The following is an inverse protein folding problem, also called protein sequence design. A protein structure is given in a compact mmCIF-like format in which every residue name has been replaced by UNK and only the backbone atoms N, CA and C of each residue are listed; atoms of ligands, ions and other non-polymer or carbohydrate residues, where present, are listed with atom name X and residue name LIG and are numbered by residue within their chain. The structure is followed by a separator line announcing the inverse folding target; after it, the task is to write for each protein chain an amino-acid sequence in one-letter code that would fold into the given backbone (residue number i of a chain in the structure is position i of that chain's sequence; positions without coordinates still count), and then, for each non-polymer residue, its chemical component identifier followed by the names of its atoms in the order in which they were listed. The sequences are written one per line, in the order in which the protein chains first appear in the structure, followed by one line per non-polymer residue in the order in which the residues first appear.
data_IF_997188952292
#
_entry.id   IF_997188952292
#
_cell.length_a   1.000
_cell.length_b   1.000
_cell.length_c   1.000
_cell.angle_alpha   90.00
_cell.angle_beta   90.00
_cell.angle_gamma   90.00
#
_symmetry.space_group_name_H-M   'P 1'
#
loop_
_entity.id
_entity.type
_entity.pdbx_description
1 polymer ?
#
# COMPACT_ATOMS: atom_id res chain seq x y z
N UNK A 1 -7.12 5.75 11.24
CA UNK A 1 -8.44 6.34 10.48
C UNK A 1 -8.36 7.03 9.34
N UNK A 2 -7.55 8.07 8.95
CA UNK A 2 -7.75 8.59 7.49
C UNK A 2 -6.93 7.73 6.40
N UNK A 3 -5.43 7.65 7.12
CA UNK A 3 -4.45 7.02 6.04
C UNK A 3 -5.63 5.31 5.40
N UNK A 4 -5.91 5.07 6.21
CA UNK A 4 -6.61 3.48 7.00
C UNK A 4 -7.92 3.91 5.49
N UNK A 5 -8.75 4.37 5.58
CA UNK A 5 -9.84 5.01 5.03
C UNK A 5 -9.34 5.39 3.12
N UNK A 6 -8.40 6.36 3.21
CA UNK A 6 -7.64 6.82 1.75
C UNK A 6 -7.04 5.74 1.32
N UNK A 7 -6.36 4.68 2.08
CA UNK A 7 -5.77 3.21 1.32
C UNK A 7 -6.94 2.25 1.08
N UNK A 8 -8.07 2.08 1.79
CA UNK A 8 -9.22 1.69 0.89
C UNK A 8 -9.55 1.99 -0.15
N UNK A 9 -9.94 3.48 -0.45
CA UNK A 9 -10.79 3.78 -1.14
C UNK A 9 -10.05 3.89 -2.54
N UNK A 10 -9.29 4.38 -2.32
CA UNK A 10 -8.08 4.89 -3.55
C UNK A 10 -8.19 3.26 -4.26
N UNK A 11 -7.74 2.10 -3.10
CA UNK A 11 -7.84 0.78 -3.84
C UNK A 11 -9.24 0.45 -5.18
N UNK A 12 -10.15 0.93 -4.02
CA UNK A 12 -11.25 0.44 -4.86
C UNK A 12 -11.94 1.13 -6.08
N UNK A 13 -11.49 2.53 -5.96
CA UNK A 13 -11.77 3.54 -6.99
C UNK A 13 -10.70 3.79 -8.26
N UNK A 14 -9.38 2.76 -8.15
CA UNK A 14 -8.43 2.44 -8.59
C UNK A 14 -8.99 1.08 -9.63
N UNK A 15 -9.18 0.15 -8.69
CA UNK A 15 -9.63 -1.09 -9.40
C UNK A 15 -11.21 -0.61 -10.33
N UNK A 16 -12.24 -0.09 -9.87
CA UNK A 16 -13.28 0.26 -11.09
C UNK A 16 -12.74 1.68 -11.83
N UNK A 17 -11.92 2.35 -12.31
CA UNK A 17 -10.74 3.24 -13.10
C UNK A 17 -10.06 2.26 -13.88
N UNK A 18 -9.47 1.11 -13.71
CA UNK A 18 -8.58 0.14 -13.99
C UNK A 18 -9.40 -0.73 -15.20
N UNK A 19 -10.60 -1.32 -14.28
CA UNK A 19 -11.89 -1.87 -15.45
C UNK A 19 -12.34 -1.13 -16.13
N UNK A 20 -12.80 0.10 -16.29
CA UNK A 20 -13.38 1.12 -16.91
C UNK A 20 -12.71 1.45 -18.33
N UNK A 21 -11.36 1.95 -17.91
CA UNK A 21 -10.81 2.72 -18.65
C UNK A 21 -9.67 1.77 -19.33
N UNK A 22 -8.91 0.94 -18.43
CA UNK A 22 -7.80 0.24 -18.95
C UNK A 22 -8.18 -1.52 -18.84
N UNK A 23 -9.44 -1.96 -19.38
CA UNK A 23 -9.54 -3.05 -19.79
C UNK A 23 -8.60 -4.15 -20.62
N UNK A 24 -7.99 -3.53 -21.30
CA UNK A 24 -6.92 -4.47 -22.01
C UNK A 24 -5.33 -4.29 -20.99
N UNK A 25 -5.45 -3.36 -20.25
CA UNK A 25 -3.57 -3.56 -19.10
C UNK A 25 -4.27 -4.64 -17.94
N UNK A 26 -4.87 -5.78 -17.93
CA UNK A 26 -4.84 -6.95 -17.14
C UNK A 26 -3.54 -8.37 -17.46
N UNK A 27 -3.92 -7.73 -19.03
CA UNK A 27 -2.60 -8.60 -19.43
C UNK A 27 -0.78 -8.08 -19.04
N UNK A 28 -0.85 -7.16 -18.74
CA UNK A 28 0.41 -6.36 -18.44
C UNK A 28 0.67 -6.36 -17.02
N UNK A 29 -0.34 -6.11 -15.97
CA UNK A 29 0.19 -6.07 -14.76
C UNK A 29 -0.28 -7.05 -13.82
N UNK A 30 -1.01 -8.04 -14.44
CA UNK A 30 -1.28 -9.76 -13.80
C UNK A 30 0.36 -10.52 -13.93
N UNK A 31 1.45 -9.90 -15.18
CA UNK A 31 2.34 -10.93 -15.64
C UNK A 31 3.58 -10.52 -14.12
N UNK A 32 3.29 -9.60 -13.27
CA UNK A 32 4.35 -10.06 -12.51
C UNK A 32 4.09 -10.14 -10.72
N UNK A 33 2.95 -10.90 -10.64
CA UNK A 33 2.48 -12.09 -9.55
C UNK A 33 3.65 -13.05 -10.25
N UNK A 34 4.53 -12.96 -10.39
CA UNK A 34 5.60 -14.44 -10.25
C UNK A 34 4.65 -15.85 -9.59
N UNK A 35 3.45 -15.73 -9.59
CA UNK A 35 2.92 -17.36 -8.92
C UNK A 35 4.02 -17.91 -9.67
N UNK A 36 4.96 -18.43 -8.69
CA UNK A 36 6.36 -19.23 -9.35
C UNK A 36 7.59 -19.38 -8.64
N UNK A 37 7.33 -18.16 -7.64
CA UNK A 37 9.05 -18.54 -7.00
C UNK A 37 8.61 -17.57 -5.53
N UNK A 38 8.70 -18.24 -4.04
CA UNK A 38 8.52 -17.72 -2.66
C UNK A 38 8.83 -16.71 -2.23
N UNK A 39 9.17 -15.47 -3.14
CA UNK A 39 9.24 -14.06 -3.04
C UNK A 39 8.50 -13.17 -3.07
N UNK A 40 8.29 -12.69 -1.58
CA UNK A 40 6.94 -11.99 -1.86
C UNK A 40 8.03 -10.17 -1.46
N UNK A 41 7.24 -9.39 -3.04
CA UNK A 41 7.96 -8.51 -3.37
C UNK A 41 7.87 -7.55 -2.17
N UNK A 42 6.38 -7.51 -1.55
CA UNK A 42 6.10 -6.53 -0.81
C UNK A 42 6.81 -6.48 0.67
N UNK A 43 6.85 -7.98 0.90
CA UNK A 43 7.58 -8.03 2.61
C UNK A 43 9.14 -7.28 1.85
N UNK A 44 9.15 -7.75 0.76
CA UNK A 44 11.48 -6.55 0.45
C UNK A 44 11.00 -5.68 0.43
N UNK A 45 10.29 -5.15 -0.06
CA UNK A 45 9.70 -3.57 0.10
C UNK A 45 9.75 -3.07 1.31
N UNK A 46 9.25 -3.51 2.21
CA UNK A 46 9.04 -3.23 3.59
C UNK A 46 10.32 -3.13 4.41
N UNK A 47 11.27 -4.16 4.33
CA UNK A 47 12.58 -4.20 4.87
C UNK A 47 13.03 -3.66 4.05
N UNK A 48 13.64 -3.23 3.01
CA UNK A 48 14.68 -2.41 2.42
C UNK A 48 13.79 -0.87 3.05
N UNK A 49 12.71 -0.38 2.92
CA UNK A 49 12.34 1.10 3.56
C UNK A 49 12.45 0.99 5.35
N UNK A 50 12.51 0.12 5.99
CA UNK A 50 12.59 0.43 6.97
C UNK A 50 14.49 -0.33 7.62
N UNK A 51 15.37 -0.62 6.29
CA UNK A 51 16.31 -0.09 6.78
C UNK A 51 17.05 0.85 5.98
N UNK A 52 16.47 1.71 4.96
CA UNK A 52 16.74 3.06 4.52
C UNK A 52 16.39 3.87 5.82
N UNK A 53 15.26 3.92 6.41
CA UNK A 53 15.01 4.65 7.69
C UNK A 53 15.72 4.53 8.80
N UNK A 54 16.56 3.64 8.77
CA UNK A 54 17.41 3.35 10.00
C UNK A 54 18.66 4.31 9.69
N UNK A 55 19.35 4.24 8.24
CA UNK A 55 20.64 4.75 7.91
C UNK A 55 19.72 6.12 8.32
N UNK A 56 19.12 7.14 7.56
CA UNK A 56 18.66 8.27 7.48
C UNK A 56 18.45 8.30 8.77
N UNK A 57 18.43 7.87 9.58
CA UNK A 57 17.94 8.13 10.91
C UNK A 57 19.48 8.23 11.96
N UNK A 58 20.06 7.77 11.11
CA UNK A 58 21.60 8.09 11.72
C UNK A 58 22.91 8.76 11.07
N UNK A 59 21.74 9.74 10.08
CA UNK A 59 22.73 10.62 8.73
C UNK A 59 23.44 10.14 8.00
N UNK A 60 23.40 8.83 7.69
CA UNK A 60 24.15 7.92 6.83
C UNK A 60 23.61 7.88 5.30
N UNK A 61 23.57 9.63 4.86
CA UNK A 61 22.71 8.97 3.49
C UNK A 61 23.41 8.80 2.72
N UNK A 62 24.66 8.75 2.01
CA UNK A 62 25.66 7.71 1.63
C UNK A 62 25.05 6.40 1.06
N UNK A 63 24.86 6.10 2.30
CA UNK A 63 24.87 4.57 3.08
C UNK A 63 23.44 4.33 2.00
N UNK A 64 22.35 5.26 2.31
CA UNK A 64 21.02 4.78 2.20
C UNK A 64 20.88 4.47 0.93
N UNK A 65 21.34 5.60 0.13
CA UNK A 65 21.46 5.78 -0.92
C UNK A 65 22.23 4.29 -1.81
N UNK A 66 23.56 4.01 -1.62
CA UNK A 66 23.79 3.02 -2.52
C UNK A 66 23.31 1.72 -1.88
N UNK A 67 22.76 1.55 -0.65
CA UNK A 67 21.70 0.05 -0.36
C UNK A 67 20.84 0.45 -1.41
N UNK A 68 19.91 1.19 -1.49
CA UNK A 68 18.57 1.55 -2.24
C UNK A 68 18.93 1.57 -4.00
N UNK A 69 20.02 1.46 -4.31
CA UNK A 69 20.70 1.28 -5.36
C UNK A 69 21.05 -0.84 -5.67
N UNK A 70 21.72 -1.00 -4.98
CA UNK A 70 22.10 -2.50 -4.77
C UNK A 70 21.16 -2.96 -4.75
N UNK A 71 19.80 -2.46 -4.33
CA UNK A 71 18.59 -3.23 -4.18
C UNK A 71 17.68 -3.34 -5.57
N UNK A 72 17.73 -2.12 -5.73
CA UNK A 72 17.01 -2.06 -6.96
C UNK A 72 17.55 -2.58 -8.46
N UNK A 73 18.74 -3.12 -8.45
CA UNK A 73 19.53 -3.94 -9.26
C UNK A 73 19.38 -5.45 -9.05
N UNK A 74 19.29 -5.48 -7.72
CA UNK A 74 18.81 -6.90 -6.92
C UNK A 74 17.40 -7.61 -7.15
N UNK A 75 16.14 -6.43 -7.10
CA UNK A 75 14.95 -6.65 -7.62
C UNK A 75 15.19 -6.34 -9.43
N UNK A 76 15.72 -5.78 -10.38
CA UNK A 76 15.80 -5.90 -11.48
C UNK A 76 16.36 -7.84 -11.88
N UNK A 77 17.39 -8.16 -11.49
CA UNK A 77 17.66 -9.59 -11.11
C UNK A 77 16.80 -10.76 -10.99
N UNK A 78 15.80 -10.27 -10.13
CA UNK A 78 14.61 -11.12 -10.57
C UNK A 78 13.31 -10.45 -10.52
N UNK A 79 13.28 -10.23 -12.36
CA UNK A 79 12.43 -9.97 -12.82
C UNK A 79 11.33 -8.24 -12.21
N UNK A 80 12.10 -8.23 -11.08
CA UNK A 80 11.28 -6.24 -10.47
C UNK A 80 11.90 -5.22 -11.15
N UNK A 81 11.07 -4.44 -12.01
CA UNK A 81 12.23 -3.24 -12.96
C UNK A 81 11.74 -1.90 -12.11
N UNK A 82 12.52 -1.35 -11.28
CA UNK A 82 12.41 -0.03 -10.88
C UNK A 82 13.16 0.54 -11.78
N UNK A 83 12.45 1.95 -12.24
CA UNK A 83 13.56 2.88 -12.83
C UNK A 83 14.53 3.91 -11.73
N UNK A 84 13.86 4.13 -10.72
CA UNK A 84 14.58 4.69 -9.71
C UNK A 84 14.07 4.79 -8.42
N UNK A 85 15.04 3.39 -7.55
CA UNK A 85 14.58 3.50 -5.85
C UNK A 85 15.18 4.65 -5.06
N UNK A 86 14.46 5.38 -4.51
CA UNK A 86 14.61 6.95 -3.72
C UNK A 86 13.74 6.95 -2.77
N UNK A 87 14.01 7.61 -1.56
CA UNK A 87 12.63 8.06 -0.45
C UNK A 87 11.51 8.77 -1.10
N UNK A 88 11.71 9.30 -2.48
CA UNK A 88 10.28 9.95 -2.96
C UNK A 88 9.67 8.50 -3.75
N UNK A 89 10.12 7.71 -4.27
CA UNK A 89 9.54 5.82 -4.70
C UNK A 89 8.16 5.50 -3.30
N UNK A 90 9.35 5.45 -2.24
CA UNK A 90 8.34 5.17 -0.81
C UNK A 90 7.56 6.04 -0.39
N UNK A 91 7.54 7.38 -1.05
CA UNK A 91 6.49 8.30 -0.63
C UNK A 91 5.59 8.02 -1.23
N UNK A 92 5.26 7.91 -2.73
CA UNK A 92 4.37 7.43 -3.94
C UNK A 92 4.11 6.03 -3.52
N UNK A 93 4.90 4.70 -3.19
CA UNK A 93 4.56 3.56 -3.15
C UNK A 93 4.03 2.94 -1.92
N UNK A 94 4.07 3.78 -0.87
CA UNK A 94 4.39 3.58 0.56
C UNK A 94 3.14 2.37 1.27
N UNK A 95 2.43 2.03 -0.13
CA UNK A 95 1.13 0.78 0.35
C UNK A 95 1.68 -0.60 0.97
N UNK A 96 3.26 -0.48 0.32
CA UNK A 96 4.16 -1.48 1.16
C UNK A 96 4.09 -1.93 2.84
N UNK A 97 4.32 -1.04 3.51
CA UNK A 97 3.93 -0.84 4.88
C UNK A 97 2.52 -1.57 5.62
N UNK A 98 1.34 -1.48 4.54
CA UNK A 98 0.06 -2.31 4.53
C UNK A 98 0.42 -3.63 4.25
N UNK A 99 1.15 -4.17 5.02
CA UNK A 99 0.99 -5.75 5.08
C UNK A 99 -0.09 -6.24 5.44
N UNK A 100 -1.10 -7.22 4.98
CA UNK A 100 -2.74 -7.64 5.41
C UNK A 100 -2.10 -8.29 6.77
N UNK A 101 -1.19 -8.59 7.34
CA UNK A 101 -0.95 -8.82 9.08
C UNK A 101 -0.48 -7.73 9.53
N UNK A 102 -0.82 -6.40 8.98
CA UNK A 102 -1.12 -5.65 10.02
C UNK A 102 -2.49 -5.16 10.30
N UNK A 103 -3.34 -5.71 10.72
CA UNK A 103 -4.43 -6.06 10.79
C UNK A 103 -5.01 -4.73 11.84
N UNK A 104 -4.64 -3.72 11.35
CA UNK A 104 -5.56 -2.71 12.65
C UNK A 104 -6.25 -2.96 12.68
N UNK A 105 -7.19 -2.81 13.89
CA UNK A 105 -8.23 -2.87 14.16
C UNK A 105 -9.06 -2.46 13.67
N UNK A 106 -8.61 -0.87 13.13
CA UNK A 106 -9.23 0.23 12.24
C UNK A 106 -9.58 -0.30 11.03
N UNK A 107 -8.74 -0.90 10.50
CA UNK A 107 -9.01 -1.73 8.98
C UNK A 107 -10.14 -2.80 9.13
N UNK A 108 -10.13 -3.61 10.10
CA UNK A 108 -11.24 -4.48 10.03
C UNK A 108 -12.35 -3.38 10.03
N UNK A 109 -12.74 -2.77 11.36
CA UNK A 109 -13.95 -1.97 11.37
C UNK A 109 -14.26 -1.29 10.58
N UNK A 110 -13.47 -0.87 9.53
CA UNK A 110 -14.18 0.29 8.70
C UNK A 110 -14.35 -0.67 7.06
N UNK A 111 -13.55 -1.59 6.82
CA UNK A 111 -13.93 -2.91 6.40
C UNK A 111 -15.25 -3.46 6.63
N UNK A 112 -15.64 -3.97 7.72
CA UNK A 112 -16.77 -3.88 8.33
C UNK A 112 -18.25 -2.85 8.01
N UNK A 113 -17.93 -1.87 8.67
CA UNK A 113 -18.50 -0.70 8.37
C UNK A 113 -19.15 -0.33 6.62
N UNK A 114 -18.05 -0.44 5.70
CA UNK A 114 -18.05 -0.26 3.98
C UNK A 114 -18.79 -1.12 3.63
N UNK A 115 -18.34 -3.13 3.95
CA UNK A 115 -19.70 -3.83 3.78
C UNK A 115 -21.35 -3.39 4.38
N UNK A 116 -21.57 -2.97 5.16
CA UNK A 116 -22.63 -2.60 5.54
C UNK A 116 -23.25 -1.29 4.98
N UNK A 117 -22.53 -0.34 4.06
CA UNK A 117 -22.98 0.92 3.53
C UNK A 117 -23.27 0.71 2.01
N UNK A 118 -24.18 1.34 1.39
CA UNK A 118 -25.06 0.72 0.37
C UNK A 118 -24.20 1.58 -0.82
N UNK A 119 -23.33 2.13 -0.59
CA UNK A 119 -22.56 2.59 -1.83
C UNK A 119 -21.26 2.90 -1.03
N UNK A 120 -20.28 3.39 -2.23
CA UNK A 120 -18.92 3.91 -1.67
C UNK A 120 -19.08 5.44 -1.10
N UNK A 121 -19.48 6.27 -1.79
CA UNK A 121 -20.03 7.22 -1.08
C UNK A 121 -20.77 7.50 0.31
N UNK A 122 -21.56 6.81 0.18
CA UNK A 122 -22.31 6.77 1.49
C UNK A 122 -21.40 6.33 2.89
N UNK A 123 -20.22 5.12 2.19
CA UNK A 123 -19.22 5.02 3.14
C UNK A 123 -18.64 5.93 3.44
N UNK A 124 -18.00 6.92 2.73
CA UNK A 124 -17.44 8.14 2.75
C UNK A 124 -17.68 9.10 3.58
N UNK A 125 -19.32 9.54 3.38
CA UNK A 125 -20.30 10.71 3.69
C UNK A 125 -19.82 9.82 5.40
N UNK A 126 -20.47 8.81 6.02
CA UNK A 126 -20.36 7.86 7.15
C UNK A 126 -18.90 8.42 8.13
N UNK A 127 -17.92 8.16 7.01
CA UNK A 127 -16.71 8.29 7.87
C UNK A 127 -16.21 9.29 7.77
N UNK A 128 -16.76 10.72 7.21
CA UNK A 128 -16.05 11.63 6.91
C UNK A 128 -16.51 12.84 8.26
N UNK A 129 -17.95 11.86 8.90
CA UNK A 129 -18.38 12.46 9.99
C UNK A 129 -17.85 12.22 11.21
N UNK A 130 -16.96 11.10 11.24
CA UNK A 130 -16.50 10.67 12.47
C UNK A 130 -15.14 11.28 13.04
N UNK A 131 -14.94 11.55 14.06
CA UNK A 131 -13.73 12.50 14.76
C UNK A 131 -12.84 11.68 15.53
N UNK A 132 -13.49 10.31 15.50
CA UNK A 132 -12.76 9.54 16.70
C UNK A 132 -12.91 7.97 16.49
N UNK A 133 -12.22 6.81 16.49
CA UNK A 133 -12.22 5.53 16.46
C UNK A 133 -13.41 5.17 17.55
N UNK A 134 -14.05 5.99 18.55
CA UNK A 134 -15.25 5.68 18.92
C UNK A 134 -16.69 5.70 18.51
N UNK A 135 -16.30 6.87 17.91
CA UNK A 135 -17.43 7.13 16.38
C UNK A 135 -17.87 5.46 15.30
N UNK A 136 -16.38 5.70 15.20
CA UNK A 136 -16.26 4.15 14.27
C UNK A 136 -17.03 2.44 15.00
N UNK A 137 -16.54 2.49 16.55
CA UNK A 137 -17.38 1.06 17.12
C UNK A 137 -18.75 1.45 17.25
N UNK A 138 -19.27 2.83 17.97
CA UNK A 138 -20.54 2.80 17.66
C UNK A 138 -21.43 2.78 16.35
N UNK A 139 -20.89 3.04 15.04
CA UNK A 139 -22.10 2.73 14.31
C UNK A 139 -21.75 0.93 14.01
N UNK A 140 -20.91 0.31 14.45
CA UNK A 140 -20.99 -1.21 14.02
C UNK A 140 -21.31 -1.61 14.98
N UNK A 141 -22.43 -1.42 16.09
CA UNK A 141 -22.81 -1.96 16.97
C UNK A 141 -24.54 -1.86 16.36
#
# INVERSE_FOLDING_TARGET
MNETLASMVSKEIGSIIYEKYYPWYENGYNQNQGVGSGFDFNQEMREIRRAVDKYLAQGDIEQAEEFMEQKRQYLASIGYYIRKLNQAYFAFHGTYADSPTSVSPIGVELKKLREQSASLKDFLDTVAAMTSRQNLRDSLK
#
